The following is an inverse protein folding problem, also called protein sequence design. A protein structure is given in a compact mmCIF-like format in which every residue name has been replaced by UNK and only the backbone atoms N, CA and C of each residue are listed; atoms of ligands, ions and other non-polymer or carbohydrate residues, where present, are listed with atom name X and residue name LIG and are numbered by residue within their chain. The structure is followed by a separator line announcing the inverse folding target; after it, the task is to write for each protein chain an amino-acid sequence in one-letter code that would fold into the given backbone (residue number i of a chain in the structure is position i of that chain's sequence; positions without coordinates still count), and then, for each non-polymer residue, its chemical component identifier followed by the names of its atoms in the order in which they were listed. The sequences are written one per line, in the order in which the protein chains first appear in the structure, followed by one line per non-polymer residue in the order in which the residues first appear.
data_IF_650675214367
#
_entry.id   IF_650675214367
#
_cell.length_a   1.000
_cell.length_b   1.000
_cell.length_c   1.000
_cell.angle_alpha   90.00
_cell.angle_beta   90.00
_cell.angle_gamma   90.00
#
_symmetry.space_group_name_H-M   'P 1'
#
loop_
_entity.id
_entity.type
_entity.pdbx_description
1 polymer ?
#
# COMPACT_ATOMS: atom_id res chain seq x y z
N UNK A 1 58.75 10.58 -20.31
CA UNK A 1 58.78 9.63 -20.43
C UNK A 1 57.69 9.25 -19.85
N UNK A 2 56.40 8.47 -19.93
CA UNK A 2 54.88 8.12 -19.92
C UNK A 2 53.70 9.64 -19.44
N UNK A 3 53.09 9.14 -20.53
CA UNK A 3 51.48 9.53 -20.56
C UNK A 3 50.47 8.92 -19.68
N UNK A 4 49.14 9.82 -19.94
CA UNK A 4 47.71 9.22 -19.37
C UNK A 4 47.25 9.64 -17.72
N UNK A 5 46.13 10.07 -17.69
CA UNK A 5 44.96 10.70 -18.47
C UNK A 5 43.92 11.29 -17.63
N UNK A 6 43.22 12.07 -17.96
CA UNK A 6 42.12 13.12 -17.18
C UNK A 6 41.40 12.13 -16.43
N UNK A 7 40.88 12.91 -15.04
CA UNK A 7 39.74 13.12 -14.51
C UNK A 7 39.57 14.12 -13.99
N UNK A 8 38.17 14.99 -14.35
CA UNK A 8 38.04 16.29 -14.28
C UNK A 8 37.53 16.23 -12.70
N UNK A 9 37.47 16.93 -11.44
CA UNK A 9 36.89 17.31 -10.80
C UNK A 9 35.47 17.67 -11.07
N UNK A 10 34.41 16.59 -10.82
CA UNK A 10 33.10 17.20 -11.00
C UNK A 10 32.97 18.24 -9.63
N UNK A 11 32.25 19.20 -9.76
CA UNK A 11 31.59 20.05 -9.07
C UNK A 11 30.28 20.28 -9.47
N UNK A 12 29.67 20.55 -8.85
CA UNK A 12 27.98 20.89 -8.59
C UNK A 12 28.13 22.05 -9.02
N UNK A 13 27.05 22.56 -10.35
CA UNK A 13 27.03 23.42 -11.26
C UNK A 13 25.14 23.30 -11.01
N UNK A 14 25.16 24.76 -11.02
CA UNK A 14 23.72 25.45 -11.19
C UNK A 14 23.42 26.23 -12.75
N UNK A 15 22.73 26.00 -14.38
CA UNK A 15 22.36 26.49 -14.73
C UNK A 15 21.92 28.09 -14.69
N UNK A 16 22.97 29.19 -14.67
CA UNK A 16 22.11 30.41 -14.38
C UNK A 16 21.55 30.26 -16.30
N UNK A 17 20.44 31.20 -16.46
CA UNK A 17 20.01 31.42 -17.69
C UNK A 17 18.32 31.65 -17.00
N UNK A 18 18.00 32.84 -16.83
CA UNK A 18 16.34 33.04 -16.72
C UNK A 18 15.55 32.40 -17.99
N UNK A 19 14.04 32.14 -18.02
CA UNK A 19 13.34 31.88 -19.29
C UNK A 19 12.99 32.89 -19.58
N UNK A 20 12.85 33.22 -21.31
CA UNK A 20 12.75 34.48 -21.72
C UNK A 20 11.22 33.98 -21.78
N UNK A 21 10.06 35.08 -21.38
CA UNK A 21 8.46 34.95 -22.20
C UNK A 21 8.83 35.16 -22.43
N UNK A 22 7.95 34.36 -23.61
CA UNK A 22 7.02 34.15 -25.04
C UNK A 22 5.28 34.59 -24.18
N UNK A 23 5.23 35.56 -24.71
CA UNK A 23 3.20 35.90 -24.70
C UNK A 23 2.89 35.65 -25.96
N UNK A 24 2.83 33.88 -26.06
CA UNK A 24 1.54 33.22 -26.81
C UNK A 24 0.49 32.96 -26.39
N UNK A 25 -0.74 33.68 -26.72
CA UNK A 25 -2.35 33.34 -26.12
C UNK A 25 -2.36 31.61 -26.48
N UNK A 26 -2.78 31.01 -25.04
CA UNK A 26 -3.18 29.67 -25.15
C UNK A 26 -4.50 29.91 -24.37
N UNK A 27 -5.39 28.98 -25.22
CA UNK A 27 -6.51 28.66 -25.27
C UNK A 27 -6.71 27.64 -24.79
N UNK A 28 -6.92 27.57 -23.18
CA UNK A 28 -6.50 26.45 -21.83
C UNK A 28 -7.31 25.11 -22.52
N UNK A 29 -6.76 24.33 -23.13
CA UNK A 29 -7.40 22.87 -22.90
C UNK A 29 -6.76 22.52 -22.36
N UNK A 30 -6.92 22.41 -20.94
CA UNK A 30 -5.94 21.86 -19.41
C UNK A 30 -6.12 19.93 -20.05
N UNK A 31 -5.16 19.75 -20.71
CA UNK A 31 -4.93 17.49 -20.74
C UNK A 31 -4.32 18.01 -19.72
N UNK A 32 -4.94 16.85 -18.41
CA UNK A 32 -4.20 16.66 -17.35
C UNK A 32 -3.81 15.39 -17.91
N UNK A 33 -2.51 15.33 -17.45
CA UNK A 33 -1.29 14.34 -17.27
C UNK A 33 -1.90 12.96 -16.85
N UNK A 34 -2.77 12.32 -17.32
CA UNK A 34 -3.07 11.16 -16.83
C UNK A 34 -2.18 9.82 -17.01
N UNK A 35 -1.46 9.90 -15.78
CA UNK A 35 -0.19 8.68 -15.33
C UNK A 35 -1.71 8.14 -14.21
N UNK A 36 -1.32 6.81 -13.51
CA UNK A 36 -1.76 5.82 -12.52
C UNK A 36 -1.00 6.44 -11.78
N UNK A 37 -1.72 6.95 -10.32
CA UNK A 37 -0.64 7.98 -9.48
C UNK A 37 -1.08 6.65 -8.34
N UNK A 38 0.55 6.13 -7.82
CA UNK A 38 0.65 4.90 -6.46
C UNK A 38 0.86 5.83 -5.39
N UNK A 39 0.03 5.84 -4.70
CA UNK A 39 -0.13 5.95 -2.81
C UNK A 39 0.88 4.57 -2.44
N UNK A 40 1.79 4.72 -2.08
CA UNK A 40 2.40 3.16 -0.86
C UNK A 40 3.22 4.10 0.61
N UNK A 41 2.48 3.87 1.60
CA UNK A 41 2.53 3.73 3.08
C UNK A 41 4.09 3.32 3.93
N UNK A 42 4.76 3.12 2.74
CA UNK A 42 6.55 2.68 3.16
C UNK A 42 6.96 3.29 1.83
N UNK A 43 8.70 3.62 2.51
CA UNK A 43 9.62 4.44 0.96
C UNK A 43 9.96 3.31 0.12
N UNK A 44 9.81 1.79 0.55
CA UNK A 44 10.24 0.73 -0.01
C UNK A 44 8.95 -0.34 -0.38
N UNK A 45 8.91 -0.96 -1.19
CA UNK A 45 7.95 -1.86 -1.41
C UNK A 45 8.59 -3.09 -1.23
N UNK A 46 10.47 -3.39 -1.19
CA UNK A 46 11.05 -4.40 -1.04
C UNK A 46 10.74 -6.10 -0.01
N UNK A 47 10.52 -6.50 -0.22
CA UNK A 47 10.22 -7.81 1.15
C UNK A 47 11.65 -8.35 1.98
N UNK A 48 11.81 -8.02 2.98
CA UNK A 48 12.80 -8.56 3.80
C UNK A 48 11.90 -9.83 4.37
N UNK A 49 13.02 -11.15 3.91
CA UNK A 49 12.43 -12.62 4.56
C UNK A 49 12.91 -12.21 6.01
N UNK A 50 11.42 -12.89 6.49
CA UNK A 50 11.38 -13.16 8.27
C UNK A 50 11.16 -11.29 8.89
N UNK A 51 10.88 -10.74 8.07
CA UNK A 51 9.99 -9.46 8.68
C UNK A 51 8.21 -9.46 8.45
N UNK A 52 7.78 -10.31 7.63
CA UNK A 52 6.54 -10.80 7.39
C UNK A 52 5.70 -11.19 9.06
N UNK A 53 4.41 -10.65 8.79
CA UNK A 53 4.04 -11.04 9.75
C UNK A 53 2.23 -11.33 9.29
N UNK A 54 2.03 -12.27 10.90
CA UNK A 54 0.73 -12.68 11.07
C UNK A 54 0.62 -13.56 12.40
N UNK A 55 -0.80 -13.03 12.56
CA UNK A 55 -1.03 -14.11 13.64
C UNK A 55 -1.16 -15.62 13.46
N UNK A 56 -0.53 -16.57 14.18
CA UNK A 56 -0.54 -18.11 13.59
C UNK A 56 -0.25 -19.17 14.38
N UNK A 57 -0.65 -20.44 14.77
CA UNK A 57 -0.22 -21.67 15.23
C UNK A 57 1.00 -22.36 14.53
N UNK A 58 2.07 -22.26 14.70
CA UNK A 58 3.10 -22.99 13.88
C UNK A 58 3.42 -22.23 12.69
N UNK A 59 2.63 -23.29 11.49
CA UNK A 59 3.37 -22.54 10.06
C UNK A 59 1.57 -22.27 9.34
N UNK A 60 0.81 -22.58 10.39
CA UNK A 60 -0.90 -22.04 9.84
C UNK A 60 -1.00 -20.73 10.00
N UNK A 61 -1.82 -19.74 9.96
CA UNK A 61 -1.97 -18.61 10.36
C UNK A 61 -3.86 -18.70 10.65
N UNK A 62 -3.98 -18.22 11.29
CA UNK A 62 -5.38 -17.42 11.90
C UNK A 62 -6.62 -16.39 11.40
N UNK A 63 -7.46 -15.92 11.37
CA UNK A 63 -8.00 -14.63 10.80
C UNK A 63 -6.70 -13.40 11.32
N UNK A 64 -6.47 -12.69 10.36
CA UNK A 64 -5.68 -11.56 10.57
C UNK A 64 -6.09 -10.55 9.40
N UNK A 65 -6.07 -9.93 10.23
CA UNK A 65 -6.39 -8.07 9.22
C UNK A 65 -5.26 -6.93 9.39
N UNK A 66 -5.04 -6.62 8.04
CA UNK A 66 -4.09 -5.81 7.93
C UNK A 66 -4.59 -4.53 7.50
N UNK A 67 -4.46 -3.14 7.97
CA UNK A 67 -4.98 -2.01 7.63
C UNK A 67 -3.80 -1.03 7.84
N UNK A 68 -4.45 -0.53 6.45
CA UNK A 68 -3.62 0.95 6.15
C UNK A 68 -4.71 2.33 5.94
N UNK A 69 -4.27 3.50 6.60
CA UNK A 69 -4.96 4.32 6.10
C UNK A 69 -3.97 5.76 5.13
N UNK A 70 -4.64 6.03 4.44
CA UNK A 70 -4.34 7.14 3.34
C UNK A 70 -5.36 7.99 3.25
N UNK A 71 -4.75 9.31 3.84
CA UNK A 71 -5.39 10.76 4.08
C UNK A 71 -5.71 11.56 2.47
N UNK A 72 -6.15 11.31 1.57
CA UNK A 72 -6.58 11.48 0.08
C UNK A 72 -7.03 12.83 0.15
N UNK A 73 -8.19 13.28 1.18
CA UNK A 73 -8.25 14.78 1.78
C UNK A 73 -6.89 15.83 1.63
N UNK A 74 -5.77 15.16 1.97
CA UNK A 74 -4.62 16.27 2.36
C UNK A 74 -4.18 16.04 0.94
N UNK A 75 -3.63 15.20 0.31
CA UNK A 75 -3.03 14.58 -1.04
C UNK A 75 -3.61 15.26 -2.45
N UNK A 76 -4.70 15.17 -2.42
CA UNK A 76 -5.57 14.94 -3.85
C UNK A 76 -6.98 16.43 -3.29
N UNK A 77 -6.86 17.28 -2.59
CA UNK A 77 -8.17 18.05 -2.20
C UNK A 77 -8.97 18.03 -3.02
N UNK A 78 -10.14 18.08 -3.45
CA UNK A 78 -11.35 17.89 -3.91
C UNK A 78 -11.72 17.31 -5.20
N UNK A 79 -10.69 16.40 -5.11
CA UNK A 79 -10.75 15.18 -6.78
C UNK A 79 -11.41 14.32 -5.99
N UNK A 80 -12.36 13.97 -7.48
CA UNK A 80 -12.95 12.32 -7.39
C UNK A 80 -11.84 11.72 -7.61
N UNK A 81 -11.30 10.24 -6.92
CA UNK A 81 -10.29 9.44 -7.44
C UNK A 81 -10.89 8.28 -7.70
N UNK A 82 -10.61 7.45 -8.44
CA UNK A 82 -10.47 5.73 -9.20
C UNK A 82 -9.84 5.05 -8.35
N UNK A 83 -9.87 4.22 -7.26
CA UNK A 83 -9.21 3.07 -6.81
C UNK A 83 -9.05 1.80 -8.11
N UNK A 84 -8.23 1.70 -8.72
CA UNK A 84 -7.68 0.26 -9.83
C UNK A 84 -7.42 -1.16 -9.52
N UNK A 85 -6.69 -0.58 -8.11
CA UNK A 85 -5.87 -2.25 -7.46
C UNK A 85 -5.16 -1.50 -6.02
N UNK A 86 -5.15 -2.46 -5.68
CA UNK A 86 -4.33 -2.48 -4.51
C UNK A 86 -3.27 -3.46 -4.24
N UNK A 87 -1.81 -3.10 -4.35
CA UNK A 87 -1.29 -3.82 -4.23
C UNK A 87 -0.27 -4.39 -2.71
N UNK A 88 -0.20 -5.87 -2.92
CA UNK A 88 0.44 -5.93 -1.14
C UNK A 88 1.46 -6.85 -1.38
N UNK A 89 2.52 -6.54 0.00
CA UNK A 89 3.65 -7.84 -0.24
C UNK A 89 3.35 -8.88 0.16
N UNK A 90 3.84 -9.82 0.00
CA UNK A 90 3.41 -11.20 0.56
C UNK A 90 4.68 -11.68 0.64
N UNK A 91 5.52 -12.29 1.80
CA UNK A 91 6.68 -12.75 2.02
C UNK A 91 5.86 -14.51 1.83
N UNK A 92 5.09 -14.66 2.53
CA UNK A 92 4.53 -16.32 2.36
C UNK A 92 3.00 -16.37 2.16
N UNK A 93 2.45 -16.91 0.71
CA UNK A 93 1.52 -17.66 0.70
C UNK A 93 1.48 -19.00 0.27
N UNK A 94 0.97 -19.90 1.04
CA UNK A 94 1.02 -21.10 0.95
C UNK A 94 -0.16 -22.15 1.28
N UNK A 95 -0.53 -22.76 0.55
CA UNK A 95 -2.00 -23.86 0.63
C UNK A 95 -1.47 -24.76 0.38
N UNK A 96 -2.26 -26.02 0.44
CA UNK A 96 -2.33 -27.59 0.52
C UNK A 96 -2.91 -27.22 -0.76
N UNK A 97 -4.16 -26.80 -0.99
CA UNK A 97 -4.72 -27.07 -2.52
C UNK A 97 -4.17 -26.14 -3.48
N UNK A 98 -3.11 -25.42 -3.12
CA UNK A 98 -2.17 -24.45 -4.24
C UNK A 98 -2.64 -23.12 -4.28
N UNK A 99 -3.70 -22.43 -3.78
CA UNK A 99 -3.73 -21.09 -3.96
C UNK A 99 -5.07 -21.15 -2.10
N UNK A 100 -5.02 -19.66 -1.81
CA UNK A 100 -6.30 -19.45 -0.26
C UNK A 100 -6.85 -18.19 -0.77
N UNK A 101 -7.62 -17.94 -0.41
CA UNK A 101 -8.49 -16.88 -0.57
C UNK A 101 -8.17 -15.85 0.47
N UNK A 102 -8.07 -14.16 0.56
CA UNK A 102 -8.55 -13.16 1.00
C UNK A 102 -9.32 -12.25 0.44
N UNK A 103 -9.19 -11.15 1.88
CA UNK A 103 -10.65 -10.45 1.46
C UNK A 103 -9.73 -9.19 1.22
N UNK A 104 -10.36 -7.98 0.52
CA UNK A 104 -10.25 -6.26 0.64
C UNK A 104 -11.41 -5.81 0.98
N UNK A 105 -11.13 -5.00 1.92
CA UNK A 105 -12.28 -4.19 2.37
C UNK A 105 -11.62 -2.84 2.42
N UNK A 106 -12.71 -1.69 2.12
CA UNK A 106 -11.97 -0.57 2.14
C UNK A 106 -13.18 0.39 2.73
N UNK A 107 -13.15 1.13 3.58
CA UNK A 107 -13.99 2.08 4.36
C UNK A 107 -13.52 3.28 4.50
N UNK A 108 -14.15 4.66 4.74
CA UNK A 108 -14.33 5.50 5.22
C UNK A 108 -14.11 5.76 6.73
N UNK A 109 -13.27 6.70 7.74
CA UNK A 109 -13.42 7.19 8.62
C UNK A 109 -14.33 8.63 8.61
N UNK A 110 -15.90 7.97 9.62
CA UNK A 110 -16.60 9.00 9.03
C UNK A 110 -16.73 10.10 10.52
N UNK A 111 -16.18 8.95 11.72
CA UNK A 111 -15.57 10.00 12.71
C UNK A 111 -14.59 9.84 13.55
N UNK A 112 -13.61 11.25 14.02
CA UNK A 112 -12.30 10.56 14.80
C UNK A 112 -10.79 10.59 13.88
N UNK A 113 -10.18 9.30 14.25
CA UNK A 113 -9.28 9.13 13.33
C UNK A 113 -9.18 7.47 13.87
N UNK A 114 -8.99 6.93 12.47
CA UNK A 114 -8.26 5.28 12.79
C UNK A 114 -7.01 5.37 13.25
N UNK A 115 -6.98 4.19 14.70
CA UNK A 115 -7.70 3.24 14.89
C UNK A 115 -9.11 3.49 15.89
N UNK A 116 -9.17 4.44 16.06
CA UNK A 116 -9.89 4.86 17.65
C UNK A 116 -11.37 5.48 17.23
N UNK A 117 -11.72 5.75 15.90
CA UNK A 117 -12.66 6.48 15.25
C UNK A 117 -13.54 5.28 14.72
N UNK A 118 -14.85 5.80 13.92
CA UNK A 118 -15.68 5.44 13.94
C UNK A 118 -15.29 4.94 12.36
N UNK A 119 -15.35 3.93 11.38
CA UNK A 119 -15.32 3.22 10.61
C UNK A 119 -16.87 3.22 9.49
N UNK A 120 -16.93 3.64 8.42
CA UNK A 120 -18.41 3.53 7.76
C UNK A 120 -18.43 1.96 7.54
N UNK A 121 -19.53 1.44 7.11
CA UNK A 121 -19.45 -0.09 6.30
C UNK A 121 -18.85 0.46 4.87
N UNK A 122 -18.48 -1.05 5.03
CA UNK A 122 -16.95 -1.44 3.87
C UNK A 122 -17.61 -0.86 2.63
N UNK A 123 -17.59 0.25 1.87
CA UNK A 123 -17.54 0.97 0.61
C UNK A 123 -17.95 0.17 -0.60
N UNK A 124 -16.77 -0.88 -0.46
CA UNK A 124 -15.91 -1.79 -1.51
C UNK A 124 -15.43 -3.35 -0.67
N UNK A 125 -16.18 -4.63 -1.12
CA UNK A 125 -15.35 -5.83 -0.32
C UNK A 125 -15.48 -6.58 -1.84
N UNK A 126 -14.21 -7.02 -1.98
CA UNK A 126 -13.77 -7.78 -2.97
C UNK A 126 -12.63 -9.21 -2.23
N UNK A 127 -13.56 -10.39 -2.86
CA UNK A 127 -12.75 -11.55 -2.83
C UNK A 127 -11.50 -11.67 -3.80
N UNK A 128 -10.04 -12.23 -3.15
CA UNK A 128 -9.16 -12.57 -4.33
C UNK A 128 -8.74 -13.90 -3.80
N UNK A 129 -8.05 -14.19 -5.16
CA UNK A 129 -7.53 -15.70 -4.96
C UNK A 129 -5.92 -15.67 -4.70
N UNK A 130 -5.36 -16.26 -4.51
CA UNK A 130 -3.76 -16.14 -4.03
C UNK A 130 -3.05 -17.05 -4.30
N UNK A 131 -2.53 -17.88 -5.39
CA UNK A 131 -1.82 -19.02 -5.43
C UNK A 131 -0.51 -18.65 -4.70
N UNK A 132 0.10 -20.19 -4.58
CA UNK A 132 1.39 -20.12 -3.59
C UNK A 132 2.32 -19.07 -4.10
N UNK A 133 3.28 -18.54 -3.54
CA UNK A 133 4.26 -17.78 -4.07
C UNK A 133 5.16 -17.01 -2.68
N UNK A 134 6.14 -16.74 -3.14
CA UNK A 134 7.28 -16.21 -1.54
C UNK A 134 7.79 -15.26 -1.96
N UNK A 135 8.10 -13.98 -1.33
CA UNK A 135 8.65 -12.92 -1.71
C UNK A 135 8.38 -12.26 -2.63
N UNK A 136 6.74 -11.59 -3.15
CA UNK A 136 5.96 -11.46 -4.40
C UNK A 136 5.23 -10.30 -3.42
N UNK A 137 5.35 -8.86 -5.08
CA UNK A 137 3.91 -8.10 -5.08
C UNK A 137 3.02 -8.80 -5.74
N UNK A 138 1.90 -8.69 -5.48
CA UNK A 138 0.99 -9.09 -5.53
C UNK A 138 -0.26 -7.54 -6.12
N UNK A 139 -0.78 -7.80 -7.18
CA UNK A 139 -1.93 -6.55 -7.24
C UNK A 139 -2.68 -6.66 -7.66
N UNK A 140 -4.00 -6.71 -6.44
CA UNK A 140 -5.44 -7.00 -6.37
C UNK A 140 -6.39 -6.11 -7.05
N UNK A 141 -7.11 -6.24 -7.70
CA UNK A 141 -8.13 -5.53 -8.85
C UNK A 141 -9.21 -4.76 -8.05
N UNK A 142 -9.38 -3.61 -7.84
CA UNK A 142 -10.66 -3.26 -6.90
C UNK A 142 -11.31 -2.07 -8.06
N UNK A 143 -12.65 -1.98 -7.63
CA UNK A 143 -13.33 -0.45 -8.86
C UNK A 143 -13.87 0.42 -7.94
N UNK A 144 -13.33 1.04 -7.47
CA UNK A 144 -14.18 2.30 -6.83
C UNK A 144 -13.89 3.57 -7.34
N UNK A 145 -15.15 4.32 -7.19
CA UNK A 145 -14.95 5.90 -7.12
C UNK A 145 -14.73 6.38 -5.60
N UNK A 146 -13.89 7.16 -4.83
CA UNK A 146 -14.06 7.96 -3.93
C UNK A 146 -14.29 8.79 -4.06
N UNK A 147 -15.15 9.01 -2.31
CA UNK A 147 -15.87 10.48 -2.01
C UNK A 147 -14.41 11.52 -2.05
N UNK A 148 -14.46 12.50 -2.35
CA UNK A 148 -13.74 13.61 -1.78
C UNK A 148 -13.77 13.83 -0.57
N UNK A 149 -12.83 14.22 -0.18
CA UNK A 149 -12.10 15.24 1.07
C UNK A 149 -11.98 13.96 2.51
N UNK A 150 -12.20 12.02 1.96
CA UNK A 150 -12.32 11.61 3.27
C UNK A 150 -11.45 10.81 3.08
N UNK A 151 -10.69 10.41 4.35
CA UNK A 151 -9.72 9.43 4.57
C UNK A 151 -10.41 8.06 4.46
N UNK A 152 -9.17 7.11 3.23
CA UNK A 152 -9.84 6.13 3.62
C UNK A 152 -8.90 4.86 3.98
N UNK A 153 -9.40 3.75 4.50
CA UNK A 153 -8.71 2.82 5.28
C UNK A 153 -9.24 1.35 4.74
N UNK A 154 -7.79 0.68 4.14
CA UNK A 154 -8.03 -0.07 3.27
C UNK A 154 -7.36 -1.23 4.03
N UNK A 155 -8.20 -2.83 4.08
CA UNK A 155 -8.01 -3.70 5.18
C UNK A 155 -8.11 -4.63 4.18
N UNK A 156 -6.72 -5.60 4.80
CA UNK A 156 -6.60 -6.95 3.85
C UNK A 156 -7.34 -8.30 4.93
N UNK A 157 -7.82 -8.78 4.63
CA UNK A 157 -8.39 -9.70 5.49
C UNK A 157 -8.01 -11.41 4.94
N UNK A 158 -7.30 -12.20 6.19
CA UNK A 158 -7.21 -13.69 5.75
C UNK A 158 -7.49 -14.22 6.77
N UNK A 159 -8.67 -15.11 6.19
CA UNK A 159 -9.37 -15.72 6.96
C UNK A 159 -8.76 -17.16 7.92
N UNK A 160 -9.49 -17.49 8.52
CA UNK A 160 -8.52 -18.76 9.11
C UNK A 160 -8.15 -19.64 8.27
N UNK A 161 -6.94 -19.83 8.26
CA UNK A 161 -6.50 -21.44 7.13
C UNK A 161 -6.31 -22.63 7.59
N UNK A 162 -6.25 -22.93 9.29
CA UNK A 162 -5.53 -23.52 9.75
C UNK A 162 -6.35 -25.22 9.16
N UNK A 163 -7.50 -25.45 8.88
CA UNK A 163 -8.53 -26.41 8.69
C UNK A 163 -7.52 -26.82 7.09
N UNK A 164 -7.53 -25.79 6.35
CA UNK A 164 -7.31 -26.42 4.97
C UNK A 164 -5.67 -26.46 4.79
N UNK A 165 -5.04 -25.89 5.65
CA UNK A 165 -3.44 -26.12 5.75
C UNK A 165 -3.17 -25.06 4.73
N UNK A 166 -3.41 -23.67 4.99
CA UNK A 166 -3.23 -22.50 4.82
C UNK A 166 -1.80 -21.60 5.60
N UNK A 167 -1.46 -21.19 4.72
CA UNK A 167 -0.11 -20.57 5.82
C UNK A 167 -0.24 -18.66 4.83
N UNK A 168 -0.39 -18.04 5.59
CA UNK A 168 -0.37 -16.19 4.83
C UNK A 168 0.71 -15.38 6.10
N UNK A 169 1.60 -14.90 5.30
CA UNK A 169 2.39 -13.56 5.84
C UNK A 169 2.51 -12.61 5.07
N UNK A 170 2.11 -11.79 5.47
CA UNK A 170 2.16 -10.52 4.92
C UNK A 170 3.77 -9.78 4.88
N UNK A 171 3.87 -9.31 3.67
CA UNK A 171 5.41 -9.37 3.92
C UNK A 171 6.13 -7.67 4.10
N UNK A 172 6.82 -7.98 4.95
CA UNK A 172 7.13 -6.45 5.74
C UNK A 172 8.71 -6.26 5.29
N UNK A 173 8.96 -5.14 5.73
CA UNK A 173 10.44 -4.46 5.31
C UNK A 173 11.04 -3.52 6.83
N UNK A 174 12.59 -2.85 6.61
CA UNK A 174 13.43 -2.37 7.35
C UNK A 174 12.77 -0.64 7.13
N UNK A 175 12.10 -0.12 6.82
CA UNK A 175 12.25 1.25 5.86
C UNK A 175 11.01 2.08 6.84
N UNK A 176 11.50 3.07 6.73
CA UNK A 176 10.11 3.62 7.20
C UNK A 176 9.06 4.27 6.99
N UNK A 177 7.65 3.86 7.74
CA UNK A 177 6.74 4.26 7.42
C UNK A 177 6.22 5.56 6.94
N UNK A 178 5.38 5.83 5.79
CA UNK A 178 5.55 7.41 5.65
C UNK A 178 3.73 7.68 5.90
N UNK A 179 3.02 6.72 6.33
CA UNK A 179 1.68 6.97 7.25
C UNK A 179 1.69 5.61 8.07
N UNK A 180 1.17 5.37 9.52
CA UNK A 180 0.42 3.94 10.23
C UNK A 180 -0.16 2.93 9.34
N UNK A 181 0.47 1.79 9.80
CA UNK A 181 0.00 0.00 9.54
C UNK A 181 -0.26 -0.19 11.14
N UNK A 182 -1.95 -0.67 10.71
CA UNK A 182 -2.24 -1.51 12.15
C UNK A 182 -2.97 -3.13 11.61
N UNK A 183 -2.85 -3.55 12.77
CA UNK A 183 -2.94 -4.89 12.63
C UNK A 183 -3.79 -5.70 13.94
N UNK A 184 -4.90 -6.45 13.22
CA UNK A 184 -5.50 -6.81 14.22
C UNK A 184 -5.81 -8.42 14.06
N UNK A 185 -6.11 -9.70 15.46
CA UNK A 185 -5.62 -10.65 14.83
C UNK A 185 -6.46 -10.89 16.63
N UNK A 186 -7.81 -11.23 16.75
CA UNK A 186 -8.32 -11.92 18.06
C UNK A 186 -7.51 -12.94 18.82
N UNK A 187 -7.46 -14.03 18.05
CA UNK A 187 -6.84 -15.33 18.54
C UNK A 187 -5.34 -15.10 18.75
N UNK A 188 -4.57 -14.30 18.15
CA UNK A 188 -3.47 -13.38 19.11
C UNK A 188 -3.89 -12.33 20.34
N UNK A 189 -4.76 -12.43 20.49
CA UNK A 189 -5.14 -11.19 21.58
C UNK A 189 -5.30 -9.51 20.91
N UNK A 190 -4.90 -9.82 19.73
CA UNK A 190 -5.07 -8.16 19.49
C UNK A 190 -6.59 -8.00 18.76
N UNK A 191 -7.57 -7.47 19.54
CA UNK A 191 -9.00 -7.73 19.48
C UNK A 191 -9.37 -6.47 18.70
N UNK A 192 -8.64 -5.15 18.28
CA UNK A 192 -9.04 -4.01 17.75
C UNK A 192 -7.39 -4.17 17.16
N UNK A 193 -7.97 -3.17 15.85
CA UNK A 193 -6.47 -2.38 14.93
C UNK A 193 -5.84 -1.49 16.08
N UNK A 194 -4.41 -2.33 15.89
CA UNK A 194 -3.30 -1.90 17.03
C UNK A 194 -1.69 -1.54 16.29
N UNK A 195 -1.47 -0.34 16.28
CA UNK A 195 -0.27 0.13 15.49
C UNK A 195 1.16 -0.60 16.24
N UNK A 196 1.83 -1.28 15.06
CA UNK A 196 3.00 -2.07 15.06
C UNK A 196 4.13 -1.39 14.80
N UNK A 197 4.93 -0.36 15.45
CA UNK A 197 5.93 0.22 15.48
C UNK A 197 7.25 -0.68 14.51
N UNK A 198 7.12 -1.76 14.96
CA UNK A 198 8.36 -2.66 14.23
C UNK A 198 8.23 -2.80 12.87
N UNK A 199 7.15 -3.51 12.26
CA UNK A 199 6.36 -4.28 11.44
C UNK A 199 5.83 -3.13 10.38
N UNK A 200 6.98 -2.67 9.23
CA UNK A 200 6.35 -2.76 8.29
C UNK A 200 6.04 -2.84 6.86
N UNK A 201 4.67 -3.11 6.74
CA UNK A 201 3.91 -3.98 5.35
C UNK A 201 3.61 -3.03 4.63
N UNK A 202 4.28 -3.07 3.32
CA UNK A 202 3.79 -2.54 1.72
C UNK A 202 2.38 -2.81 1.90
N UNK A 203 1.50 -1.55 1.57
CA UNK A 203 0.34 -1.90 0.80
C UNK A 203 0.19 -0.32 -0.15
N UNK A 204 -0.08 -0.43 -1.40
CA UNK A 204 0.10 0.41 -1.82
C UNK A 204 -1.61 0.51 -3.06
N UNK A 205 -1.77 1.98 -3.00
CA UNK A 205 -3.03 1.89 -3.76
C UNK A 205 -2.65 2.53 -5.42
N UNK A 206 -3.57 1.68 -6.16
CA UNK A 206 -2.96 2.66 -7.91
C UNK A 206 -4.31 3.58 -7.78
N UNK A 207 -4.10 4.78 -8.11
CA UNK A 207 -5.36 5.39 -8.20
C UNK A 207 -5.05 5.65 -10.04
N UNK A 208 -6.74 5.98 -10.68
CA UNK A 208 -6.72 6.19 -12.20
C UNK A 208 -7.47 7.82 -12.06
N UNK A 209 -7.55 9.21 -12.72
CA UNK A 209 -7.97 9.68 -12.81
C UNK A 209 -9.07 9.95 -14.17
#
# INVERSE_FOLDING_TARGET
MLRFSTSAQLSLSVNSSPPKEQSGKIDAVAAACDFPVSLTQTLDNTIVPGLGISCNAGTLHTNNSYWRVYDLATVYPNKSLDVSSIQIAIETANATSGSQSITVRLYYVDSGTFPTGTLSAAISTTNHVITNQTLTLVSLPVSIILQQNKQLVVEIFTPNGQALGNSFFLGGNSTTETSSGYLSAADCGVTVPTFLLLWVFPITIRLSM
#
